data_IF_509401858246
#
_entry.id   IF_509401858246
#
_cell.length_a   1.000
_cell.length_b   1.000
_cell.length_c   1.000
_cell.angle_alpha   90.00
_cell.angle_beta   90.00
_cell.angle_gamma   90.00
#
_symmetry.space_group_name_H-M   'P 1'
#
loop_
_entity.id
_entity.type
_entity.pdbx_description
1 polymer ?
#
# COMPACT_ATOMS: atom_id res chain seq x y z
N UNK A 1 -16.90 7.08 -24.87
CA UNK A 1 -16.49 7.88 -24.05
C UNK A 1 -15.10 7.58 -23.05
N UNK A 2 -14.05 8.97 -23.34
CA UNK A 2 -12.68 8.42 -23.26
C UNK A 2 -12.89 9.23 -21.64
N UNK A 3 -11.84 8.23 -21.26
CA UNK A 3 -11.17 8.39 -19.90
C UNK A 3 -10.06 9.59 -20.32
N UNK A 4 -10.26 11.04 -20.72
CA UNK A 4 -9.17 12.03 -21.16
C UNK A 4 -8.83 12.95 -19.89
N UNK A 5 -8.22 12.25 -18.73
CA UNK A 5 -7.99 13.28 -17.63
C UNK A 5 -6.72 12.40 -16.80
N UNK A 6 -6.09 11.43 -17.44
CA UNK A 6 -4.73 11.24 -16.75
C UNK A 6 -3.82 12.43 -16.97
N UNK A 7 -3.78 13.51 -16.01
CA UNK A 7 -3.04 13.93 -15.37
C UNK A 7 -1.61 13.35 -15.41
N UNK A 8 -0.70 14.25 -15.95
CA UNK A 8 0.18 13.71 -16.25
C UNK A 8 1.05 13.58 -15.12
N UNK A 9 1.32 12.23 -14.47
CA UNK A 9 1.68 11.54 -12.36
C UNK A 9 3.07 12.48 -12.87
N UNK A 10 3.33 12.72 -11.70
CA UNK A 10 4.74 13.04 -11.32
C UNK A 10 5.78 12.11 -11.88
N UNK A 11 7.01 12.83 -12.59
CA UNK A 11 7.80 11.49 -12.81
C UNK A 11 8.61 10.72 -11.53
N UNK A 12 8.86 11.13 -10.53
CA UNK A 12 8.86 10.59 -9.06
C UNK A 12 8.47 9.65 -8.63
N UNK A 13 6.89 9.72 -8.82
CA UNK A 13 5.67 9.11 -8.37
C UNK A 13 5.56 7.94 -9.42
N UNK A 14 6.03 7.77 -10.74
CA UNK A 14 5.85 7.10 -11.72
C UNK A 14 7.38 5.94 -11.64
N UNK A 15 8.11 6.70 -11.17
CA UNK A 15 9.60 5.74 -10.88
C UNK A 15 9.54 4.70 -9.79
N UNK A 16 8.46 5.78 -8.52
CA UNK A 16 8.24 4.61 -7.70
C UNK A 16 7.19 3.82 -7.41
N UNK A 17 6.54 3.91 -8.57
CA UNK A 17 5.43 3.12 -8.92
C UNK A 17 5.55 0.94 -9.24
N UNK A 18 7.09 0.90 -9.31
CA UNK A 18 7.43 -0.29 -9.22
C UNK A 18 7.36 -0.75 -7.78
N UNK A 19 7.92 -0.09 -6.92
CA UNK A 19 8.33 -0.74 -5.66
C UNK A 19 7.07 -0.45 -4.88
N UNK A 20 5.96 0.95 -5.38
CA UNK A 20 4.74 0.40 -4.44
C UNK A 20 4.17 -0.65 -4.63
N UNK A 21 4.36 -1.36 -5.70
CA UNK A 21 3.25 -2.51 -6.37
C UNK A 21 3.95 -3.62 -5.92
N UNK A 22 5.43 -4.20 -5.58
CA UNK A 22 6.37 -5.08 -4.64
C UNK A 22 5.80 -4.67 -3.24
N UNK A 23 5.64 -3.77 -2.60
CA UNK A 23 5.46 -3.75 -1.55
C UNK A 23 3.90 -4.11 -1.00
N UNK A 24 3.25 -3.79 -2.02
CA UNK A 24 1.72 -3.79 -1.40
C UNK A 24 1.59 -5.85 -1.83
N UNK A 25 2.19 -6.17 -2.61
CA UNK A 25 2.51 -7.39 -3.41
C UNK A 25 2.70 -8.27 -2.24
N UNK A 26 4.06 -7.57 -1.51
CA UNK A 26 4.87 -8.63 -0.46
C UNK A 26 3.45 -8.74 0.80
N UNK A 27 3.06 -7.42 1.11
CA UNK A 27 2.54 -8.01 2.77
C UNK A 27 0.97 -8.31 2.46
N UNK A 28 0.08 -7.99 1.03
CA UNK A 28 -0.48 -9.30 0.82
C UNK A 28 -0.26 -10.73 0.50
N UNK A 29 0.38 -11.25 -0.02
CA UNK A 29 1.16 -12.23 0.00
C UNK A 29 1.27 -12.81 1.78
N UNK A 30 1.89 -12.15 2.83
CA UNK A 30 2.18 -12.71 3.67
C UNK A 30 0.84 -12.84 4.59
N UNK A 31 -0.28 -11.82 4.66
CA UNK A 31 -1.38 -11.97 5.19
C UNK A 31 -2.14 -12.69 4.98
N UNK A 32 -2.47 -13.61 3.58
CA UNK A 32 -3.08 -14.48 2.84
C UNK A 32 -2.16 -15.88 3.59
N UNK A 33 -1.37 -15.73 3.63
CA UNK A 33 -0.75 -16.97 4.18
C UNK A 33 -1.12 -17.09 5.65
N UNK A 34 -1.22 -15.91 6.18
CA UNK A 34 -1.62 -15.95 7.63
C UNK A 34 -3.14 -16.25 7.90
N UNK A 35 -4.00 -16.39 7.09
CA UNK A 35 -5.32 -16.55 7.12
C UNK A 35 -6.29 -15.57 6.82
N UNK A 36 -5.56 -14.40 6.80
CA UNK A 36 -6.75 -13.10 6.05
C UNK A 36 -7.38 -14.02 4.87
N UNK A 37 -8.74 -13.60 4.84
CA UNK A 37 -9.35 -13.43 3.69
C UNK A 37 -9.98 -12.46 3.22
N UNK A 38 -9.24 -12.39 1.67
CA UNK A 38 -10.11 -10.84 0.82
C UNK A 38 -11.12 -11.09 0.23
N UNK A 39 -11.50 -11.99 0.35
CA UNK A 39 -12.96 -12.01 0.21
C UNK A 39 -14.99 -11.42 1.45
N UNK A 40 -14.00 -11.46 2.16
CA UNK A 40 -15.07 -10.90 3.68
C UNK A 40 -14.92 -9.66 3.75
N UNK A 41 -15.45 -9.01 4.39
CA UNK A 41 -15.45 -7.37 4.77
C UNK A 41 -14.40 -7.21 6.04
N UNK A 42 -14.52 -7.89 6.85
CA UNK A 42 -12.97 -8.05 7.74
C UNK A 42 -11.88 -8.21 7.27
N UNK A 43 -11.86 -8.90 6.30
CA UNK A 43 -10.09 -9.07 5.89
C UNK A 43 -9.87 -8.02 4.61
N UNK A 44 -11.16 -7.93 4.20
CA UNK A 44 -10.80 -6.35 3.54
C UNK A 44 -10.56 -4.93 4.37
N UNK A 45 -10.76 -5.16 5.47
CA UNK A 45 -10.72 -3.96 5.92
C UNK A 45 -8.93 -3.93 6.71
N UNK A 46 -8.80 -5.01 7.28
CA UNK A 46 -7.53 -5.55 7.38
C UNK A 46 -6.18 -5.23 6.63
N UNK A 47 -6.82 -5.89 5.71
CA UNK A 47 -5.86 -5.54 4.51
C UNK A 47 -5.29 -4.44 3.95
N UNK A 48 -6.59 -3.71 3.98
CA UNK A 48 -6.95 -2.53 3.45
C UNK A 48 -5.87 -1.30 4.46
N UNK A 49 -6.17 -1.30 6.06
CA UNK A 49 -5.61 -0.44 7.23
C UNK A 49 -3.66 -0.87 7.02
N UNK A 50 -3.51 -2.20 6.91
CA UNK A 50 -2.15 -2.43 6.61
C UNK A 50 -1.21 -2.34 5.33
N UNK A 51 -1.81 -2.29 4.50
CA UNK A 51 -1.35 -1.24 2.92
C UNK A 51 -0.78 -0.28 3.11
N UNK A 52 -2.32 0.01 3.82
CA UNK A 52 -1.79 1.92 4.43
C UNK A 52 -1.37 2.13 4.82
N UNK A 53 -0.68 1.59 6.21
CA UNK A 53 0.12 1.80 6.68
C UNK A 53 1.74 1.42 5.95
N UNK A 54 1.58 0.42 5.21
CA UNK A 54 3.24 0.00 5.10
C UNK A 54 3.48 1.08 3.81
N UNK A 55 2.47 1.64 3.40
CA UNK A 55 2.64 2.53 2.02
C UNK A 55 3.31 3.82 2.58
N UNK A 56 2.40 4.17 3.58
CA UNK A 56 2.88 5.57 4.28
C UNK A 56 4.16 4.88 5.28
N UNK A 57 4.74 4.16 5.27
CA UNK A 57 6.33 4.26 6.33
C UNK A 57 6.97 4.52 5.08
N UNK A 58 6.79 3.75 4.07
CA UNK A 58 7.95 3.57 3.03
C UNK A 58 8.02 4.87 1.76
N UNK A 59 6.77 5.65 1.40
CA UNK A 59 6.56 6.46 0.48
C UNK A 59 6.07 7.86 1.12
N UNK A 60 6.55 7.93 2.33
CA UNK A 60 6.19 9.39 2.95
C UNK A 60 7.15 10.07 2.52
N UNK A 61 6.97 11.54 2.84
CA UNK A 61 7.54 12.67 2.53
C UNK A 61 8.56 13.49 3.79
N UNK A 62 7.37 12.98 4.72
CA UNK A 62 7.55 13.59 6.17
C UNK A 62 8.10 12.80 7.22
N UNK A 63 8.95 12.03 7.74
CA UNK A 63 9.14 11.45 8.66
C UNK A 63 8.24 11.18 9.78
N UNK A 64 7.29 9.98 10.37
CA UNK A 64 6.78 10.27 11.31
C UNK A 64 7.31 9.71 12.66
N UNK A 65 6.64 10.83 13.56
CA UNK A 65 7.49 10.94 15.04
C UNK A 65 7.08 10.09 16.02
N UNK A 66 6.82 8.70 15.64
CA UNK A 66 6.57 7.28 16.01
C UNK A 66 5.96 6.25 15.18
N UNK A 67 7.42 5.03 14.73
CA UNK A 67 6.51 3.85 14.63
C UNK A 67 5.64 3.21 15.24
N UNK A 68 4.77 3.14 14.81
CA UNK A 68 3.80 1.99 15.36
C UNK A 68 4.09 0.80 15.60
N UNK A 69 5.08 0.46 15.16
CA UNK A 69 5.59 -1.38 15.40
C UNK A 69 6.72 -1.39 15.97
N UNK A 70 6.72 -1.47 17.62
CA UNK A 70 8.35 -2.20 18.08
C UNK A 70 8.44 -3.35 17.61
N UNK A 71 9.56 -3.82 17.31
CA UNK A 71 10.09 -4.87 16.59
C UNK A 71 10.70 -5.68 17.89
#
# INVERSE_FOLDING_TARGET
MALDNALPTDPESEACYPDLVECVRSELQARIAFGDDPTTSEGQQVLAELVADVVLDQFVLRPRSASRYRR
#
